data_IF_228290609588
#
_entry.id   IF_228290609588
#
_cell.length_a   1.000
_cell.length_b   1.000
_cell.length_c   1.000
_cell.angle_alpha   90.00
_cell.angle_beta   90.00
_cell.angle_gamma   90.00
#
_symmetry.space_group_name_H-M   'P 1'
#
loop_
_entity.id
_entity.type
_entity.pdbx_description
1 polymer ?
#
# COMPACT_ATOMS: atom_id res chain seq x y z
N UNK A 1 -7.43 -35.85 -4.11
CA UNK A 1 -5.13 -35.90 -4.41
C UNK A 1 -5.43 -34.42 -4.27
N UNK A 2 -4.15 -33.94 -3.79
CA UNK A 2 -3.45 -32.68 -3.97
C UNK A 2 -3.14 -32.38 -5.06
N UNK A 3 -3.18 -30.89 -5.48
CA UNK A 3 -1.86 -30.84 -6.50
C UNK A 3 -1.03 -30.43 -5.98
N UNK A 4 -0.42 -29.44 -4.95
CA UNK A 4 0.44 -29.14 -4.66
C UNK A 4 0.50 -29.51 -2.57
N UNK A 5 1.97 -29.90 -1.68
CA UNK A 5 2.13 -29.95 -0.85
C UNK A 5 3.35 -29.52 -0.49
N UNK A 6 3.06 -28.15 0.50
CA UNK A 6 4.50 -27.37 0.82
C UNK A 6 5.18 -27.77 2.50
N UNK A 7 6.00 -28.50 2.29
CA UNK A 7 6.53 -28.90 3.94
C UNK A 7 7.37 -28.60 4.09
N UNK A 8 7.59 -28.51 5.95
CA UNK A 8 9.18 -27.93 6.87
C UNK A 8 8.94 -26.47 6.69
N UNK A 9 8.15 -25.81 6.35
CA UNK A 9 8.23 -24.28 7.20
C UNK A 9 8.35 -23.71 7.68
N UNK A 10 8.72 -22.94 8.05
CA UNK A 10 8.37 -22.12 9.71
C UNK A 10 6.83 -21.32 8.96
N UNK A 11 5.29 -22.05 9.15
CA UNK A 11 4.17 -21.68 8.59
C UNK A 11 3.90 -20.44 9.26
N UNK A 12 3.74 -18.84 8.89
CA UNK A 12 2.80 -17.96 9.36
C UNK A 12 1.31 -18.09 9.66
N UNK A 13 0.48 -18.69 10.08
CA UNK A 13 -1.03 -18.65 10.63
C UNK A 13 -1.23 -17.44 11.12
N UNK A 14 -2.80 -17.76 11.08
CA UNK A 14 -3.38 -16.76 12.02
C UNK A 14 -3.38 -17.33 13.55
N UNK A 15 -3.35 -18.30 13.67
CA UNK A 15 -3.10 -18.51 15.25
C UNK A 15 -1.93 -18.55 15.77
N UNK A 16 -0.60 -17.85 14.79
CA UNK A 16 0.94 -17.70 14.75
C UNK A 16 1.89 -18.62 14.19
N UNK A 17 3.13 -18.98 14.31
CA UNK A 17 4.40 -19.27 13.72
C UNK A 17 4.00 -20.97 14.37
N UNK A 18 4.04 -21.69 13.69
CA UNK A 18 3.77 -23.27 13.41
C UNK A 18 4.99 -23.60 12.56
N UNK A 19 5.90 -24.90 12.80
CA UNK A 19 6.53 -26.11 12.13
C UNK A 19 5.06 -26.62 11.58
N UNK A 20 4.55 -27.15 10.15
CA UNK A 20 3.25 -27.14 9.29
C UNK A 20 3.41 -27.73 7.58
N UNK A 21 2.40 -28.55 7.40
CA UNK A 21 2.50 -28.47 5.86
C UNK A 21 1.41 -28.37 5.41
N UNK A 22 1.70 -27.75 3.95
CA UNK A 22 0.11 -27.25 3.18
C UNK A 22 -0.15 -28.28 1.87
N UNK A 23 -1.60 -28.12 2.33
CA UNK A 23 -2.07 -29.21 0.98
C UNK A 23 -2.92 -28.12 0.43
N UNK A 24 -2.67 -27.54 -1.16
CA UNK A 24 -3.11 -27.03 -1.74
C UNK A 24 -4.08 -27.48 -2.44
N UNK A 25 -5.07 -27.30 -3.34
CA UNK A 25 -5.78 -28.05 -4.09
C UNK A 25 -6.80 -26.87 -5.11
N UNK A 26 -6.40 -26.90 -6.56
CA UNK A 26 -7.12 -25.65 -7.45
C UNK A 26 -6.71 -23.85 -6.56
N UNK A 27 -6.88 -23.62 -6.41
CA UNK A 27 -6.91 -22.13 -6.00
C UNK A 27 -6.71 -22.21 -4.67
N UNK A 28 -7.05 -22.91 -3.28
CA UNK A 28 -7.15 -22.71 -2.56
C UNK A 28 -6.49 -23.93 -1.99
N UNK A 29 -6.20 -23.22 -0.36
CA UNK A 29 -5.80 -23.74 0.94
C UNK A 29 -6.06 -25.08 1.24
N UNK A 30 -6.51 -26.44 0.80
CA UNK A 30 -7.41 -27.39 1.24
C UNK A 30 -6.93 -28.02 2.51
N UNK A 31 -5.44 -28.07 3.72
CA UNK A 31 -5.41 -28.48 4.79
C UNK A 31 -3.90 -27.78 5.08
N UNK A 32 -4.26 -27.49 6.06
CA UNK A 32 -2.92 -26.77 6.94
C UNK A 32 -2.85 -28.29 8.46
N UNK A 33 -1.73 -29.04 7.92
CA UNK A 33 -1.20 -29.93 8.92
C UNK A 33 0.20 -30.36 9.45
N UNK A 34 0.07 -31.06 10.65
CA UNK A 34 1.52 -31.24 11.11
C UNK A 34 2.13 -32.01 10.40
N UNK A 35 3.92 -31.55 10.38
CA UNK A 35 4.61 -32.03 9.15
C UNK A 35 4.85 -33.45 9.44
N UNK A 36 4.82 -33.90 8.34
CA UNK A 36 4.90 -35.34 7.47
C UNK A 36 3.08 -36.52 7.21
N UNK A 37 2.28 -35.41 8.21
CA UNK A 37 1.00 -35.82 8.06
C UNK A 37 0.03 -35.86 6.32
N UNK A 38 0.92 -35.16 5.56
CA UNK A 38 -0.12 -35.07 4.40
C UNK A 38 0.48 -36.29 3.38
N UNK A 39 1.25 -37.21 3.77
CA UNK A 39 2.05 -38.41 2.70
C UNK A 39 2.47 -37.53 1.40
N UNK A 40 2.87 -38.51 0.46
CA UNK A 40 3.47 -38.46 -0.50
C UNK A 40 2.81 -37.75 -1.57
N UNK A 41 1.20 -38.28 -2.09
CA UNK A 41 0.80 -38.08 -3.14
C UNK A 41 0.37 -36.58 -3.17
N UNK A 42 0.87 -35.88 -3.82
CA UNK A 42 0.59 -35.07 -4.75
C UNK A 42 1.35 -34.99 -5.59
N UNK A 43 0.64 -33.77 -7.06
CA UNK A 43 1.15 -33.15 -7.75
C UNK A 43 2.27 -32.54 -8.17
N UNK A 44 2.66 -32.36 -7.28
CA UNK A 44 4.38 -31.20 -6.63
C UNK A 44 4.25 -31.23 -5.05
N UNK A 45 5.66 -31.60 -4.92
CA UNK A 45 6.01 -31.22 -3.57
C UNK A 45 7.19 -30.02 -3.30
N UNK A 46 6.88 -29.19 -2.98
CA UNK A 46 7.47 -28.07 -2.89
C UNK A 46 8.46 -28.30 -1.11
N UNK A 47 9.35 -28.15 -1.01
CA UNK A 47 10.35 -28.41 -0.03
C UNK A 47 10.51 -26.96 0.66
N UNK A 48 10.46 -26.65 2.00
CA UNK A 48 10.71 -25.06 2.50
C UNK A 48 10.98 -25.53 3.71
N UNK A 49 11.58 -26.41 4.38
CA UNK A 49 12.76 -26.36 5.29
C UNK A 49 13.71 -25.39 5.43
N UNK A 50 13.76 -24.89 6.59
CA UNK A 50 14.67 -23.82 7.19
C UNK A 50 13.85 -22.71 6.21
N UNK A 51 13.10 -22.56 6.02
CA UNK A 51 12.11 -21.11 4.98
C UNK A 51 11.20 -20.94 5.68
N UNK A 52 10.64 -19.17 6.02
CA UNK A 52 9.32 -18.98 6.58
C UNK A 52 8.03 -18.89 5.03
N UNK A 53 7.29 -19.33 5.43
CA UNK A 53 5.96 -20.01 4.79
C UNK A 53 5.12 -18.53 5.32
N UNK A 54 4.37 -17.68 4.39
CA UNK A 54 3.61 -16.18 4.49
C UNK A 54 2.83 -16.23 3.74
N UNK A 55 1.44 -15.68 3.98
CA UNK A 55 0.40 -15.57 2.90
C UNK A 55 1.27 -14.33 2.07
N UNK A 56 0.96 -14.19 0.32
CA UNK A 56 1.22 -13.62 0.08
C UNK A 56 1.24 -11.87 0.25
N UNK A 57 2.18 -10.92 0.23
CA UNK A 57 2.33 -9.70 0.43
C UNK A 57 0.65 -8.97 -0.21
N UNK A 58 -0.03 -7.89 0.57
CA UNK A 58 -0.91 -7.23 -0.25
C UNK A 58 -0.04 -5.63 -0.11
N UNK A 59 -0.39 -4.79 -0.85
CA UNK A 59 0.09 -3.44 -1.24
C UNK A 59 -1.44 -3.12 -1.46
N UNK A 60 -2.16 -2.03 -0.40
CA UNK A 60 -2.92 -1.17 -0.29
C UNK A 60 -3.10 -0.24 -1.15
N UNK A 61 -1.79 0.58 -1.54
CA UNK A 61 -1.23 1.96 -2.33
C UNK A 61 -0.25 2.09 -3.72
N UNK A 62 -1.02 1.69 -4.58
CA UNK A 62 -0.14 1.58 -5.63
C UNK A 62 -0.83 2.59 -7.16
N UNK A 63 0.32 3.64 -7.71
CA UNK A 63 -0.24 3.87 -8.75
C UNK A 63 0.08 3.46 -9.72
N UNK A 64 -0.78 2.50 -10.45
CA UNK A 64 -0.13 1.98 -11.79
C UNK A 64 -0.81 2.60 -13.02
N UNK A 65 0.00 2.93 -13.93
CA UNK A 65 -0.68 3.34 -15.57
C UNK A 65 -1.32 4.88 -15.04
N UNK A 66 -0.60 5.59 -14.17
CA UNK A 66 -1.07 6.74 -14.02
C UNK A 66 -0.64 7.65 -14.15
N UNK A 67 -1.21 8.39 -14.72
CA UNK A 67 -0.40 9.93 -15.80
C UNK A 67 0.14 10.49 -14.48
N UNK A 68 1.37 11.57 -14.63
CA UNK A 68 1.85 12.50 -14.47
C UNK A 68 3.12 13.21 -14.97
N UNK A 69 2.73 14.49 -14.99
CA UNK A 69 3.29 15.55 -15.65
C UNK A 69 4.12 16.33 -15.12
N UNK A 70 5.54 17.18 -15.33
CA UNK A 70 5.85 18.45 -14.76
C UNK A 70 5.15 19.60 -15.30
N UNK A 71 4.39 20.97 -14.51
CA UNK A 71 3.79 21.90 -15.12
C UNK A 71 4.45 22.41 -16.51
N UNK A 72 5.67 22.02 -17.54
CA UNK A 72 5.96 22.35 -19.10
C UNK A 72 6.07 21.43 -19.59
N UNK A 73 6.06 20.12 -18.66
CA UNK A 73 6.35 18.86 -19.94
C UNK A 73 5.11 17.96 -20.61
N UNK A 74 5.74 17.29 -20.53
CA UNK A 74 4.24 16.37 -21.67
C UNK A 74 3.92 15.39 -20.31
N UNK A 75 2.64 14.62 -20.71
CA UNK A 75 2.21 13.73 -19.88
C UNK A 75 3.14 12.63 -19.84
N UNK A 76 3.69 11.85 -18.72
CA UNK A 76 4.13 10.42 -18.40
C UNK A 76 3.02 9.51 -18.28
N UNK A 77 3.26 8.21 -17.77
CA UNK A 77 2.59 7.08 -17.36
C UNK A 77 3.48 6.22 -16.62
N UNK A 78 2.91 5.88 -15.61
CA UNK A 78 3.65 5.18 -14.88
C UNK A 78 3.38 3.89 -15.20
N UNK A 79 4.33 2.46 -15.02
CA UNK A 79 4.00 1.71 -15.97
C UNK A 79 2.72 0.63 -15.37
N UNK A 80 2.63 -0.36 -16.10
CA UNK A 80 0.95 -0.89 -16.60
C UNK A 80 1.48 -1.84 -15.16
N UNK A 81 -0.27 -2.41 -15.22
CA UNK A 81 -0.35 -3.72 -14.12
C UNK A 81 0.38 -5.31 -14.73
N UNK A 82 0.74 -5.13 -15.48
CA UNK A 82 1.23 -6.29 -16.03
C UNK A 82 2.92 -6.18 -15.40
N UNK A 83 3.48 -5.00 -15.91
CA UNK A 83 4.99 -4.96 -15.36
C UNK A 83 4.95 -4.64 -13.53
N UNK A 84 3.97 -4.01 -12.98
CA UNK A 84 4.10 -3.49 -11.59
C UNK A 84 3.67 -4.59 -11.05
N UNK A 85 2.68 -5.73 -11.76
CA UNK A 85 2.68 -6.84 -10.73
C UNK A 85 3.66 -7.77 -11.19
N UNK A 86 3.86 -7.79 -12.05
CA UNK A 86 5.26 -9.26 -11.92
C UNK A 86 6.26 -8.95 -11.32
N UNK A 87 6.49 -7.45 -11.22
CA UNK A 87 7.94 -6.73 -9.96
C UNK A 87 7.28 -7.26 -8.68
N UNK A 88 5.73 -7.32 -8.52
CA UNK A 88 5.33 -7.15 -7.35
C UNK A 88 5.54 -8.43 -6.76
N UNK A 89 5.29 -9.92 -7.72
CA UNK A 89 5.22 -11.00 -7.97
C UNK A 89 6.91 -11.74 -7.26
N UNK A 90 7.51 -11.02 -8.35
CA UNK A 90 9.33 -11.35 -8.12
C UNK A 90 9.28 -11.34 -6.49
N UNK A 91 8.79 -9.83 -5.46
CA UNK A 91 8.65 -9.39 -4.33
C UNK A 91 7.87 -9.87 -3.18
N UNK A 92 7.26 -11.04 -4.09
CA UNK A 92 6.22 -11.93 -2.76
C UNK A 92 5.03 -10.85 -2.61
N UNK A 93 4.95 -9.89 -3.45
CA UNK A 93 3.37 -9.31 -3.06
C UNK A 93 2.40 -9.89 -3.91
N UNK A 94 1.16 -10.78 -3.86
CA UNK A 94 0.19 -11.22 -4.78
C UNK A 94 -0.99 -10.24 -5.47
N UNK A 95 -1.18 -9.47 -4.20
CA UNK A 95 -2.26 -8.30 -4.22
C UNK A 95 -2.03 -6.94 -4.12
N UNK A 96 -2.31 -5.85 -5.24
CA UNK A 96 -2.52 -4.59 -5.11
C UNK A 96 -3.77 -3.48 -5.40
N UNK A 97 -3.79 -3.10 -4.53
CA UNK A 97 -5.00 -2.13 -4.43
C UNK A 97 -4.53 -0.43 -5.18
N UNK A 98 -4.94 -0.42 -6.10
CA UNK A 98 -4.74 0.77 -7.22
C UNK A 98 -6.16 1.66 -7.21
N UNK A 99 -6.20 2.70 -7.73
CA UNK A 99 -7.05 3.79 -7.56
C UNK A 99 -8.06 4.00 -8.79
N UNK A 100 -9.40 4.16 -8.99
CA UNK A 100 -10.36 4.18 -9.96
C UNK A 100 -10.33 6.11 -10.18
N UNK A 101 -10.45 6.51 -11.14
CA UNK A 101 -10.67 8.12 -11.07
C UNK A 101 -11.73 8.24 -11.32
N UNK A 102 -12.23 9.02 -10.20
CA UNK A 102 -13.92 9.82 -10.10
C UNK A 102 -13.93 11.40 -10.28
N UNK A 103 -14.30 11.86 -11.60
CA UNK A 103 -13.79 13.21 -11.46
C UNK A 103 -15.50 14.35 -11.89
N UNK A 104 -15.61 15.38 -12.09
CA UNK A 104 -16.91 16.00 -11.88
C UNK A 104 -17.41 15.62 -13.39
N UNK A 105 -16.73 15.40 -14.26
CA UNK A 105 -16.95 14.80 -16.05
C UNK A 105 -17.59 13.23 -15.79
N UNK A 106 -17.32 12.01 -14.82
CA UNK A 106 -17.09 11.17 -14.92
C UNK A 106 -18.53 10.51 -13.63
N UNK A 107 -19.21 9.46 -14.36
CA UNK A 107 -19.66 8.40 -13.05
C UNK A 107 -19.10 7.66 -12.09
N UNK A 108 -19.24 7.03 -10.99
CA UNK A 108 -18.74 6.24 -10.61
C UNK A 108 -18.33 4.74 -11.08
N UNK A 109 -19.48 4.49 -12.18
CA UNK A 109 -19.58 3.24 -12.80
C UNK A 109 -18.04 3.80 -13.85
N UNK A 110 -18.71 4.73 -14.29
CA UNK A 110 -17.68 5.14 -15.93
C UNK A 110 -16.20 5.53 -15.60
N UNK A 111 -16.00 5.64 -13.85
CA UNK A 111 -14.50 5.56 -13.77
C UNK A 111 -13.77 4.24 -13.14
N UNK A 112 -14.74 3.35 -12.79
CA UNK A 112 -14.14 1.57 -12.75
C UNK A 112 -14.52 1.08 -13.95
N UNK A 113 -14.66 1.43 -15.06
CA UNK A 113 -14.95 0.90 -16.48
C UNK A 113 -13.39 1.34 -17.41
N UNK A 114 -13.51 2.30 -16.84
CA UNK A 114 -11.89 3.11 -17.40
C UNK A 114 -10.58 2.53 -16.80
N UNK A 115 -10.76 2.59 -15.83
CA UNK A 115 -9.73 1.80 -15.23
C UNK A 115 -9.51 -0.26 -15.36
N UNK A 116 -11.08 -0.68 -15.38
CA UNK A 116 -10.92 -2.16 -16.32
C UNK A 116 -10.68 -2.49 -17.63
N UNK A 117 -10.49 -1.25 -17.67
CA UNK A 117 -9.81 -1.30 -19.57
C UNK A 117 -8.25 -1.72 -19.67
N UNK A 118 -8.07 -1.09 -18.47
CA UNK A 118 -6.18 -0.96 -18.47
C UNK A 118 -5.39 -1.99 -17.45
N UNK A 119 -6.69 -2.63 -17.09
CA UNK A 119 -6.37 -4.02 -16.00
C UNK A 119 -6.69 -5.77 -16.06
N UNK A 120 -7.92 -5.68 -16.78
CA UNK A 120 -8.58 -6.53 -17.09
C UNK A 120 -7.95 -7.73 -18.39
N UNK A 121 -7.43 -8.39 -18.21
CA UNK A 121 -6.51 -9.81 -19.06
C UNK A 121 -4.55 -8.98 -19.16
N UNK A 122 -4.57 -7.93 -18.47
CA UNK A 122 -3.21 -7.41 -18.40
C UNK A 122 -2.69 -7.40 -17.00
N UNK A 123 -2.99 -7.51 -16.05
CA UNK A 123 -2.42 -7.48 -14.59
C UNK A 123 -2.02 -8.88 -14.55
N UNK A 124 -0.79 -9.01 -13.85
CA UNK A 124 0.06 -10.17 -13.27
C UNK A 124 -0.34 -10.95 -12.15
N UNK A 125 -0.53 -9.68 -11.17
CA UNK A 125 -1.31 -10.14 -9.87
C UNK A 125 -2.91 -10.06 -9.46
N UNK A 126 -3.34 -10.11 -8.67
CA UNK A 126 -4.85 -9.74 -8.07
C UNK A 126 -4.78 -8.48 -8.23
N UNK A 127 -5.52 -7.54 -8.32
CA UNK A 127 -6.35 -6.50 -7.89
C UNK A 127 -7.54 -5.99 -7.39
N UNK A 128 -7.55 -4.26 -6.87
CA UNK A 128 -8.95 -3.93 -6.74
C UNK A 128 -8.43 -2.69 -6.53
N UNK A 129 -9.34 -1.80 -6.60
CA UNK A 129 -9.42 0.00 -6.60
C UNK A 129 -9.68 0.50 -5.30
N UNK A 130 -9.54 1.87 -4.65
CA UNK A 130 -9.97 2.97 -4.27
C UNK A 130 -10.87 3.96 -5.27
N UNK A 131 -12.08 4.11 -4.90
CA UNK A 131 -12.76 5.47 -5.30
C UNK A 131 -12.22 6.55 -5.29
N UNK A 132 -11.29 7.04 -6.14
CA UNK A 132 -10.99 7.88 -6.00
C UNK A 132 -11.51 9.41 -6.25
N UNK A 133 -12.10 10.04 -5.70
CA UNK A 133 -13.01 11.51 -5.57
C UNK A 133 -11.54 12.64 -6.12
N UNK A 134 -11.55 13.41 -7.17
CA UNK A 134 -11.42 14.31 -7.79
C UNK A 134 -12.05 15.53 -7.42
N UNK A 135 -11.79 16.62 -6.86
CA UNK A 135 -12.64 17.90 -6.62
C UNK A 135 -13.57 17.84 -5.76
N UNK A 136 -14.10 18.79 -6.43
CA UNK A 136 -16.09 19.08 -5.71
C UNK A 136 -16.84 18.04 -6.34
N UNK A 137 -16.93 16.39 -5.97
CA UNK A 137 -18.16 15.59 -6.29
C UNK A 137 -19.22 16.04 -6.41
N UNK A 138 -19.78 15.86 -7.84
CA UNK A 138 -21.19 15.99 -7.94
C UNK A 138 -22.15 15.22 -7.17
N UNK A 139 -23.47 15.69 -6.64
CA UNK A 139 -24.20 15.12 -5.67
C UNK A 139 -24.54 13.54 -6.49
N UNK A 140 -25.01 13.33 -7.46
CA UNK A 140 -24.75 12.02 -8.46
C UNK A 140 -23.69 11.22 -8.13
N UNK A 141 -22.65 11.37 -7.99
CA UNK A 141 -21.53 11.13 -8.17
C UNK A 141 -21.53 10.30 -6.15
N UNK A 142 -21.96 10.99 -5.20
CA UNK A 142 -21.54 11.08 -3.74
C UNK A 142 -22.93 10.09 -3.49
N UNK A 143 -23.95 10.43 -4.42
CA UNK A 143 -25.22 9.02 -3.76
C UNK A 143 -24.82 7.62 -4.53
N UNK A 144 -24.39 7.67 -6.08
CA UNK A 144 -24.23 6.58 -6.48
C UNK A 144 -22.85 5.55 -5.73
N UNK A 145 -21.82 6.41 -5.15
CA UNK A 145 -21.04 5.80 -3.90
C UNK A 145 -21.69 4.56 -2.95
N UNK A 146 -22.71 4.88 -2.36
CA UNK A 146 -23.87 3.50 -1.90
C UNK A 146 -23.86 2.66 -2.65
N UNK A 147 -24.41 2.41 -3.99
CA UNK A 147 -24.05 1.48 -4.73
C UNK A 147 -22.59 0.70 -5.11
N UNK A 148 -22.04 1.26 -5.68
CA UNK A 148 -20.54 1.09 -6.08
C UNK A 148 -20.04 0.24 -4.39
N UNK A 149 -20.28 0.77 -3.46
CA UNK A 149 -19.88 0.10 -1.83
C UNK A 149 -20.35 -1.18 -1.91
N UNK A 150 -21.71 -1.44 -2.25
CA UNK A 150 -22.56 -3.12 -2.32
C UNK A 150 -22.25 -3.41 -3.25
N UNK A 151 -21.75 -2.99 -4.51
CA UNK A 151 -21.27 -3.72 -5.53
C UNK A 151 -19.85 -4.23 -5.24
N UNK A 152 -19.22 -3.78 -4.07
CA UNK A 152 -17.69 -4.35 -3.91
C UNK A 152 -16.51 -3.67 -3.99
N UNK A 153 -16.74 -2.39 -3.90
CA UNK A 153 -16.23 -1.29 -4.15
C UNK A 153 -16.10 -0.30 -2.86
N UNK A 154 -15.36 -0.61 -1.73
CA UNK A 154 -16.09 -0.13 -0.12
C UNK A 154 -15.37 0.86 0.28
N UNK A 155 -14.32 1.18 -0.20
CA UNK A 155 -12.86 2.00 0.05
C UNK A 155 -13.10 3.49 -1.19
N UNK A 156 -13.08 4.92 -0.69
CA UNK A 156 -12.92 6.32 -1.15
C UNK A 156 -11.87 6.86 -0.49
N UNK A 157 -11.24 7.00 -1.91
CA UNK A 157 -9.81 7.77 -1.50
C UNK A 157 -10.65 9.48 -1.93
N UNK A 158 -9.95 10.04 -0.35
CA UNK A 158 -10.19 11.85 -0.93
C UNK A 158 -8.78 12.14 -0.10
N UNK A 159 -8.69 13.95 -0.82
CA UNK A 159 -7.64 14.45 -0.38
C UNK A 159 -8.02 15.60 -0.03
N UNK A 160 -7.72 16.14 0.91
CA UNK A 160 -7.59 17.42 1.85
C UNK A 160 -6.47 18.31 1.14
N UNK A 161 -6.16 18.38 0.15
CA UNK A 161 -5.11 19.35 -0.54
C UNK A 161 -4.97 18.40 -1.54
N UNK A 162 -4.59 19.81 -2.57
CA UNK A 162 -4.06 19.79 -4.24
C UNK A 162 -2.83 19.20 -4.44
N UNK A 163 -1.77 19.26 -3.80
CA UNK A 163 -0.58 18.57 -3.35
C UNK A 163 0.26 19.95 -3.35
N UNK A 164 0.14 19.92 -5.01
CA UNK A 164 1.38 20.77 -5.89
C UNK A 164 0.29 22.22 -6.29
N UNK A 165 0.95 23.57 -6.43
CA UNK A 165 0.02 24.75 -7.26
C UNK A 165 -0.85 24.35 -8.15
N UNK A 166 -0.03 23.33 -9.41
CA UNK A 166 -0.33 23.28 -10.61
C UNK A 166 -2.11 22.85 -10.58
N UNK A 167 -1.55 21.75 -9.54
CA UNK A 167 -3.26 20.95 -9.65
C UNK A 167 -3.81 21.62 -8.61
N UNK A 168 -5.39 21.77 -9.68
CA UNK A 168 -6.68 22.46 -9.09
C UNK A 168 -7.74 21.52 -8.78
N UNK A 169 -7.57 20.39 -8.89
CA UNK A 169 -8.61 19.22 -9.05
C UNK A 169 -8.60 18.13 -8.49
N UNK A 170 -7.81 18.40 -6.83
CA UNK A 170 -7.25 16.85 -6.68
C UNK A 170 -7.97 17.60 -4.75
N UNK A 171 -7.94 18.60 -4.06
CA UNK A 171 -9.02 18.61 -3.16
C UNK A 171 -10.19 18.55 -3.23
N UNK A 172 -11.10 18.08 -1.74
CA UNK A 172 -12.46 17.57 -1.75
C UNK A 172 -12.76 18.67 -0.11
N UNK A 173 -13.20 19.61 -0.88
CA UNK A 173 -13.82 20.10 0.65
C UNK A 173 -14.60 19.17 1.78
N UNK A 174 -14.56 20.05 3.01
CA UNK A 174 -14.87 19.97 4.15
C UNK A 174 -16.46 19.15 4.03
N UNK A 175 -16.97 20.00 3.60
CA UNK A 175 -18.72 19.66 3.41
C UNK A 175 -18.99 18.84 2.34
N UNK A 176 -18.55 18.78 1.13
CA UNK A 176 -18.75 17.10 0.66
C UNK A 176 -18.05 16.36 1.15
N UNK A 177 -16.73 16.00 1.76
CA UNK A 177 -16.33 14.73 2.69
C UNK A 177 -17.08 14.90 3.43
N UNK A 178 -17.95 15.35 4.34
CA UNK A 178 -18.68 15.32 5.24
C UNK A 178 -19.79 14.13 5.11
N UNK A 179 -20.80 14.93 3.56
CA UNK A 179 -21.59 13.99 2.86
C UNK A 179 -21.18 12.33 2.45
N UNK A 180 -19.92 12.46 1.94
CA UNK A 180 -19.17 11.59 1.78
C UNK A 180 -19.60 10.70 2.59
N UNK A 181 -18.58 10.68 4.11
CA UNK A 181 -18.48 10.02 5.42
C UNK A 181 -19.81 9.56 5.39
N UNK A 182 -20.85 10.41 5.33
CA UNK A 182 -22.54 9.79 5.48
C UNK A 182 -22.66 8.64 5.04
N UNK A 183 -22.18 8.68 3.54
CA UNK A 183 -22.93 7.84 2.88
C UNK A 183 -21.90 6.60 3.19
N UNK A 184 -20.90 6.57 3.26
CA UNK A 184 -19.54 5.20 3.88
C UNK A 184 -19.75 4.65 5.10
N UNK A 185 -20.27 5.55 5.79
CA UNK A 185 -20.82 5.07 7.52
C UNK A 185 -22.68 4.38 7.20
N UNK A 186 -23.19 4.52 6.18
CA UNK A 186 -24.21 4.33 5.93
C UNK A 186 -24.51 2.68 5.45
N UNK A 187 -23.44 2.72 4.13
CA UNK A 187 -23.30 1.78 3.44
C UNK A 187 -21.98 0.94 4.08
N UNK A 188 -21.25 0.55 5.13
CA UNK A 188 -20.32 0.29 5.70
C UNK A 188 -18.97 0.27 4.41
N UNK A 189 -18.84 1.30 3.99
CA UNK A 189 -17.21 1.47 3.49
C UNK A 189 -16.20 2.47 4.28
N UNK A 190 -15.19 2.61 3.45
CA UNK A 190 -13.96 2.86 4.57
C UNK A 190 -13.62 4.14 3.82
N UNK A 191 -13.35 5.57 4.42
CA UNK A 191 -12.83 6.51 4.13
C UNK A 191 -11.07 6.33 3.88
N UNK A 192 -10.47 6.87 2.92
CA UNK A 192 -9.00 6.18 2.42
C UNK A 192 -8.26 8.05 2.15
N UNK A 193 -7.52 8.57 2.89
CA UNK A 193 -7.80 10.18 3.20
C UNK A 193 -5.78 10.29 2.86
N UNK A 194 -5.99 10.82 2.11
CA UNK A 194 -4.28 11.79 1.71
C UNK A 194 -4.20 12.96 2.32
N UNK A 195 -4.19 13.43 4.15
CA UNK A 195 -4.57 14.29 4.57
C UNK A 195 -3.04 15.51 4.80
N UNK A 196 -3.25 16.08 4.24
CA UNK A 196 -2.44 17.54 4.19
C UNK A 196 -3.51 19.10 4.21
N UNK A 197 -2.81 20.21 5.21
CA UNK A 197 -3.54 21.40 5.31
C UNK A 197 -3.13 22.10 3.78
N UNK A 198 -4.19 22.32 2.85
CA UNK A 198 -4.15 23.05 1.60
C UNK A 198 -3.46 24.51 1.82
N UNK A 199 -4.04 25.42 2.92
CA UNK A 199 -3.54 26.41 2.92
C UNK A 199 -2.07 26.65 3.54
N UNK A 200 -1.62 26.15 4.31
CA UNK A 200 -0.29 25.90 4.47
C UNK A 200 0.47 25.57 3.82
N UNK A 201 -0.03 24.52 2.82
CA UNK A 201 0.98 23.66 1.67
C UNK A 201 0.82 24.87 0.50
N UNK A 202 -0.15 25.13 0.50
CA UNK A 202 0.29 26.35 -0.80
C UNK A 202 0.40 27.46 -0.30
N UNK A 203 0.55 28.46 0.52
CA UNK A 203 1.85 29.06 1.62
C UNK A 203 2.79 28.84 1.17
N UNK A 204 3.41 28.07 1.47
CA UNK A 204 4.86 27.48 1.48
C UNK A 204 5.34 27.42 0.56
N UNK A 205 4.75 26.83 -0.99
CA UNK A 205 5.10 26.97 -2.30
C UNK A 205 5.70 28.47 -2.10
N UNK A 206 4.00 29.26 -2.16
CA UNK A 206 4.38 30.37 -2.49
C UNK A 206 5.28 31.24 -1.98
N UNK A 207 5.80 31.00 -0.44
CA UNK A 207 6.45 31.50 0.10
C UNK A 207 8.10 31.15 -0.01
N UNK A 208 8.66 29.99 -0.16
CA UNK A 208 9.86 29.59 -0.56
C UNK A 208 10.12 29.81 -2.29
N UNK A 209 9.46 29.99 -3.10
CA UNK A 209 9.51 30.54 -4.21
C UNK A 209 9.95 31.95 -4.39
N UNK A 210 9.29 32.88 -3.58
CA UNK A 210 9.28 34.05 -3.31
C UNK A 210 10.92 34.36 -2.76
N UNK A 211 11.43 33.92 -1.71
CA UNK A 211 12.59 33.98 -1.26
C UNK A 211 13.70 33.48 -1.65
N UNK A 212 13.34 32.97 -3.40
CA UNK A 212 14.40 32.48 -3.94
C UNK A 212 15.09 30.89 -3.83
N UNK A 213 14.06 30.30 -2.70
CA UNK A 213 14.72 28.71 -2.41
C UNK A 213 13.77 27.69 -2.71
N UNK A 214 12.87 28.18 -4.04
CA UNK A 214 12.35 27.07 -4.71
C UNK A 214 13.08 25.40 -4.46
N UNK A 215 14.56 25.20 -4.60
CA UNK A 215 14.97 23.91 -4.79
C UNK A 215 14.66 22.78 -4.38
N UNK A 216 13.84 21.74 -4.49
CA UNK A 216 13.91 20.62 -4.33
C UNK A 216 14.15 19.77 -2.91
N UNK A 217 15.66 20.39 -2.28
CA UNK A 217 15.64 20.15 -1.08
C UNK A 217 14.65 20.73 0.19
N UNK A 218 14.28 21.45 -0.26
CA UNK A 218 13.50 22.57 0.48
C UNK A 218 12.17 21.78 0.77
N UNK A 219 11.35 20.80 0.01
CA UNK A 219 10.68 20.52 -0.24
C UNK A 219 9.46 19.81 1.12
N UNK A 220 10.46 19.31 2.64
CA UNK A 220 9.78 19.23 3.42
C UNK A 220 9.76 20.31 4.48
N UNK A 221 9.93 21.61 4.58
CA UNK A 221 9.44 23.00 4.76
C UNK A 221 7.74 23.01 4.12
N UNK A 222 7.29 22.40 2.61
CA UNK A 222 6.12 22.90 2.59
C UNK A 222 5.48 21.64 2.74
N UNK A 223 6.05 20.58 2.73
CA UNK A 223 4.82 19.09 3.01
C UNK A 223 5.11 19.26 4.92
N UNK A 224 4.86 20.24 5.72
CA UNK A 224 5.63 20.03 6.72
C UNK A 224 4.50 19.09 8.10
N UNK A 225 5.17 18.97 9.24
CA UNK A 225 4.57 18.20 10.27
C UNK A 225 3.00 19.13 10.49
N UNK A 226 3.12 20.68 10.50
CA UNK A 226 2.13 20.96 11.19
C UNK A 226 0.91 21.07 10.34
N UNK A 227 1.04 20.81 8.72
CA UNK A 227 0.16 20.37 8.04
C UNK A 227 -0.42 19.31 7.71
N UNK A 228 0.39 17.55 7.95
CA UNK A 228 -0.29 16.80 8.28
C UNK A 228 -0.94 16.58 10.12
N UNK A 229 -0.58 17.70 10.54
CA UNK A 229 -1.54 17.32 12.28
C UNK A 229 -2.33 18.11 12.03
N UNK A 230 -2.65 19.01 11.55
CA UNK A 230 -4.10 20.00 11.60
C UNK A 230 -5.11 19.54 10.98
N UNK A 231 -4.76 18.69 9.70
CA UNK A 231 -5.49 18.09 8.70
C UNK A 231 -6.29 16.48 9.41
N UNK A 232 -4.81 16.00 9.37
CA UNK A 232 -5.27 14.69 10.44
C UNK A 232 -6.49 14.82 11.61
N UNK A 233 -6.13 15.95 12.41
CA UNK A 233 -7.49 16.25 13.17
C UNK A 233 -8.83 16.90 13.09
N UNK A 234 -8.48 17.34 11.85
CA UNK A 234 -9.57 17.97 11.35
C UNK A 234 -10.91 16.95 10.37
N UNK A 235 -10.54 16.16 9.81
CA UNK A 235 -10.85 14.84 9.15
C UNK A 235 -11.21 13.69 10.30
N UNK A 236 -10.30 13.70 11.25
CA UNK A 236 -10.92 12.82 12.34
C UNK A 236 -12.22 13.68 13.03
N UNK A 237 -11.78 14.58 13.51
CA UNK A 237 -13.03 15.34 13.98
C UNK A 237 -14.12 15.10 13.08
N UNK A 238 -14.41 15.44 11.39
CA UNK A 238 -15.57 15.53 10.74
C UNK A 238 -16.17 13.97 10.64
N UNK A 239 -15.08 12.98 10.96
CA UNK A 239 -15.86 11.47 11.28
C UNK A 239 -16.04 11.02 12.28
N UNK A 240 -15.22 11.82 13.32
CA UNK A 240 -16.02 11.51 14.96
C UNK A 240 -17.51 12.18 15.17
N UNK A 241 -18.30 12.83 14.13
CA UNK A 241 -19.33 13.74 13.95
C UNK A 241 -20.26 12.37 13.34
N UNK A 242 -19.79 11.50 12.82
CA UNK A 242 -20.87 10.56 11.92
C UNK A 242 -20.51 8.99 12.65
N UNK A 243 -21.13 9.01 13.35
CA UNK A 243 -21.36 7.80 14.23
C UNK A 243 -20.76 6.61 12.58
N UNK A 244 -20.18 5.18 12.92
CA UNK A 244 -19.76 4.40 11.62
C UNK A 244 -19.16 4.73 11.02
N UNK A 245 -18.46 5.82 10.53
CA UNK A 245 -17.49 6.18 9.87
C UNK A 245 -16.30 5.73 10.00
N UNK A 246 -15.66 4.90 9.32
CA UNK A 246 -14.41 4.35 9.72
C UNK A 246 -13.62 5.06 8.54
N UNK A 247 -11.99 5.67 9.08
CA UNK A 247 -10.68 6.14 7.85
C UNK A 247 -9.77 5.59 7.82
N UNK A 248 -9.12 4.79 6.97
CA UNK A 248 -7.67 4.50 6.80
C UNK A 248 -6.98 6.04 6.81
N UNK A 249 -6.24 6.56 7.50
CA UNK A 249 -4.94 7.73 7.24
C UNK A 249 -3.66 7.10 6.20
N UNK A 250 -3.78 7.34 5.00
CA UNK A 250 -2.87 6.77 3.99
C UNK A 250 -1.25 7.72 4.63
N UNK A 251 -0.45 6.86 4.22
CA UNK A 251 1.23 7.76 4.24
C UNK A 251 1.24 8.55 5.55
N UNK A 252 1.22 8.15 6.67
CA UNK A 252 1.34 8.66 8.07
C UNK A 252 2.77 8.99 7.87
N UNK A 253 3.38 10.32 7.87
CA UNK A 253 4.83 10.66 7.68
C UNK A 253 5.25 11.41 8.89
N UNK A 254 4.61 11.80 9.98
CA UNK A 254 4.84 12.65 10.86
C UNK A 254 4.64 12.15 12.27
N UNK A 255 5.35 12.67 13.63
CA UNK A 255 5.47 12.24 14.67
C UNK A 255 3.61 12.30 15.59
N UNK A 256 3.31 13.45 14.67
CA UNK A 256 1.84 14.00 15.00
C UNK A 256 0.74 13.76 14.08
N UNK A 257 1.20 13.17 13.36
CA UNK A 257 -0.05 12.27 12.40
C UNK A 257 -0.29 10.66 13.60
N UNK A 258 0.68 10.34 13.94
CA UNK A 258 0.76 8.57 14.84
C UNK A 258 0.25 9.40 16.30
N UNK A 259 0.00 10.42 16.74
CA UNK A 259 -0.45 10.68 17.89
C UNK A 259 -1.70 11.33 17.35
N UNK A 260 -2.53 11.69 16.01
CA UNK A 260 -3.43 11.90 15.81
C UNK A 260 -4.45 10.67 15.98
N UNK A 261 -4.12 9.51 15.34
CA UNK A 261 -4.41 8.21 15.04
C UNK A 261 -4.69 7.63 16.62
N UNK A 262 -3.49 8.06 17.42
CA UNK A 262 -3.09 7.12 18.77
C UNK A 262 -5.02 7.48 19.56
N UNK A 263 -4.79 9.35 19.56
CA UNK A 263 -5.81 9.82 20.46
C UNK A 263 -7.20 9.77 19.85
N UNK A 264 -7.71 9.32 18.31
CA UNK A 264 -8.87 8.89 18.23
C UNK A 264 -8.68 7.52 18.59
N UNK A 265 -8.03 5.84 18.78
CA UNK A 265 -8.20 5.34 18.59
C UNK A 265 -8.44 4.90 20.16
N UNK A 266 -8.10 5.91 21.33
CA UNK A 266 -8.22 5.75 22.69
C UNK A 266 -9.58 6.38 22.76
N UNK A 267 -9.88 6.71 21.93
CA UNK A 267 -11.80 7.58 22.35
C UNK A 267 -12.64 6.12 21.65
N UNK A 268 -11.99 4.68 21.13
CA UNK A 268 -12.74 3.98 20.52
C UNK A 268 -12.73 4.70 18.89
N UNK A 269 -12.45 5.36 18.08
CA UNK A 269 -12.72 5.45 16.95
C UNK A 269 -11.59 4.81 16.37
N UNK A 270 -12.96 4.11 14.85
CA UNK A 270 -12.31 3.22 13.74
C UNK A 270 -11.23 3.93 12.66
N UNK A 271 -10.02 4.37 13.18
CA UNK A 271 -9.15 4.94 12.86
C UNK A 271 -8.24 4.26 12.46
N UNK A 272 -7.27 3.73 11.11
CA UNK A 272 -6.69 2.95 10.80
C UNK A 272 -5.40 3.99 9.78
N UNK A 273 -3.96 3.50 10.07
CA UNK A 273 -2.82 3.92 10.05
C UNK A 273 -2.12 3.57 9.19
N UNK A 274 -1.33 3.97 7.98
CA UNK A 274 -0.61 3.52 6.86
C UNK A 274 0.55 4.26 6.93
N UNK A 275 1.43 3.37 7.11
CA UNK A 275 3.05 4.41 6.58
C UNK A 275 3.75 3.59 5.64
N UNK A 276 4.95 4.08 5.04
CA UNK A 276 5.40 3.44 3.74
C UNK A 276 6.91 3.57 4.24
N UNK A 277 7.79 2.07 3.60
CA UNK A 277 8.69 1.58 4.14
C UNK A 277 9.53 2.82 3.32
N UNK A 278 9.78 3.79 2.27
CA UNK A 278 10.77 4.72 2.31
C UNK A 278 10.49 5.99 3.91
N UNK A 279 9.54 6.44 4.41
CA UNK A 279 9.47 7.23 5.56
C UNK A 279 10.24 6.51 6.46
N UNK A 280 9.85 4.92 6.96
CA UNK A 280 10.27 4.16 7.87
C UNK A 280 12.14 3.94 7.69
N UNK A 281 12.76 4.51 6.54
CA UNK A 281 13.96 4.56 6.27
C UNK A 281 14.98 5.50 5.76
N UNK A 282 13.90 6.81 5.46
CA UNK A 282 14.89 8.10 4.86
C UNK A 282 14.22 9.20 5.61
N UNK A 283 14.88 9.91 5.72
CA UNK A 283 14.48 11.35 6.13
C UNK A 283 14.75 12.51 5.08
N UNK A 284 14.36 14.07 5.24
CA UNK A 284 14.79 14.82 4.35
C UNK A 284 15.70 15.25 4.20
N UNK A 285 17.25 14.94 4.95
CA UNK A 285 18.41 14.66 4.55
C UNK A 285 18.38 13.99 3.43
N UNK A 286 17.73 13.30 3.41
CA UNK A 286 18.02 12.23 2.03
C UNK A 286 17.69 13.17 0.55
N UNK A 287 17.20 14.51 0.46
CA UNK A 287 16.28 15.36 -0.51
C UNK A 287 18.03 15.26 -0.78
N UNK A 288 19.09 15.76 -0.11
CA UNK A 288 20.38 16.48 -0.29
C UNK A 288 21.53 15.45 -0.94
N UNK A 289 21.03 14.45 -1.24
CA UNK A 289 21.91 13.30 -2.03
C UNK A 289 21.85 13.38 -3.55
N UNK A 290 22.38 13.25 -4.06
CA UNK A 290 22.59 13.59 -6.10
C UNK A 290 21.11 12.17 -6.40
N UNK A 291 20.59 13.07 -7.09
CA UNK A 291 19.36 12.28 -7.43
C UNK A 291 18.01 12.35 -6.10
N UNK A 292 18.01 13.14 -4.94
CA UNK A 292 17.09 12.90 -3.86
C UNK A 292 15.98 13.09 -4.08
N UNK A 293 15.81 13.03 -5.61
CA UNK A 293 13.80 12.77 -5.72
C UNK A 293 13.49 11.63 -5.66
N UNK A 294 14.44 10.82 -5.89
CA UNK A 294 14.33 9.11 -5.48
C UNK A 294 13.74 8.58 -4.33
N UNK A 295 14.22 9.46 -3.23
CA UNK A 295 13.55 9.43 -1.98
C UNK A 295 11.69 9.67 -2.10
N UNK A 296 11.51 10.62 -2.44
CA UNK A 296 10.38 11.62 -2.65
C UNK A 296 9.00 10.98 -2.70
N UNK A 297 8.00 10.96 -1.96
CA UNK A 297 6.59 11.14 -2.02
C UNK A 297 6.17 12.12 -1.51
N UNK A 298 4.49 12.05 -1.89
CA UNK A 298 3.92 13.27 -1.43
C UNK A 298 2.86 12.18 0.21
N UNK A 299 2.54 12.65 0.99
CA UNK A 299 3.84 13.95 2.02
C UNK A 299 4.91 13.70 1.94
N UNK A 300 6.33 14.83 2.01
CA UNK A 300 8.11 14.54 2.19
C UNK A 300 7.74 13.92 3.02
N UNK A 301 9.24 13.08 3.02
CA UNK A 301 9.91 12.60 3.98
C UNK A 301 10.33 13.93 5.30
N UNK A 302 10.45 13.57 6.49
CA UNK A 302 10.43 14.31 7.57
C UNK A 302 12.03 14.00 7.84
N UNK A 303 11.40 14.52 9.76
CA UNK A 303 13.03 14.13 10.30
C UNK A 303 12.93 12.71 10.98
N UNK A 304 13.99 12.93 11.52
CA UNK A 304 14.73 11.43 12.28
C UNK A 304 13.28 10.72 13.68
N UNK A 305 13.25 11.65 14.32
CA UNK A 305 11.96 11.78 15.51
C UNK A 305 10.96 11.53 14.71
N UNK A 306 10.39 11.82 13.60
CA UNK A 306 9.06 11.52 12.97
C UNK A 306 9.09 9.99 12.78
N UNK A 307 10.62 9.69 12.03
CA UNK A 307 10.81 8.20 11.87
C UNK A 307 10.45 7.20 12.88
N UNK A 308 11.26 8.17 14.01
CA UNK A 308 11.23 6.64 15.19
C UNK A 308 9.96 6.67 15.90
N UNK A 309 8.80 7.85 15.66
CA UNK A 309 7.44 7.88 15.84
C UNK A 309 6.70 6.74 14.84
N UNK A 310 6.62 6.64 13.52
CA UNK A 310 5.89 6.07 12.69
C UNK A 310 6.72 4.52 13.13
N UNK A 311 8.25 4.02 13.88
CA UNK A 311 8.28 2.71 14.20
C UNK A 311 7.56 2.05 15.67
N UNK A 312 7.33 3.43 16.25
CA UNK A 312 6.84 3.10 17.81
C UNK A 312 5.21 3.27 17.41
N UNK A 313 4.95 3.65 16.62
CA UNK A 313 3.15 3.53 15.68
C UNK A 313 2.83 2.07 15.21
N UNK A 314 3.67 1.12 14.51
CA UNK A 314 3.56 -0.04 14.72
C UNK A 314 3.95 -0.78 15.50
N UNK A 315 4.11 -0.86 16.65
CA UNK A 315 4.03 -1.81 18.26
C UNK A 315 2.64 -1.21 18.51
N UNK A 316 2.56 -0.17 18.92
CA UNK A 316 1.31 0.28 19.24
C UNK A 316 -0.30 0.52 19.17
N UNK A 317 0.30 0.00 17.49
CA UNK A 317 -1.41 -0.17 16.92
C UNK A 317 -1.97 1.50 15.81
N UNK A 318 -1.19 2.10 15.86
CA UNK A 318 -1.30 3.61 15.30
C UNK A 318 -1.15 3.28 13.76
N UNK A 319 -0.05 2.76 13.82
CA UNK A 319 0.32 2.36 11.84
C UNK A 319 0.17 0.49 11.78
N UNK A 320 -0.89 0.51 10.92
CA UNK A 320 -1.79 -1.11 10.73
C UNK A 320 -0.69 -1.66 9.28
N UNK A 321 -0.55 -0.60 8.65
CA UNK A 321 0.02 -1.37 7.53
C UNK A 321 1.02 -0.58 7.34
N UNK A 322 1.96 -1.33 6.63
CA UNK A 322 3.18 -0.92 5.56
C UNK A 322 3.05 -0.73 3.99
N UNK A 323 2.54 0.02 3.25
CA UNK A 323 2.79 0.57 2.21
C UNK A 323 3.66 1.00 1.52
N UNK A 324 3.78 1.36 0.04
CA UNK A 324 4.33 1.75 -0.76
C UNK A 324 4.53 3.05 -1.83
N UNK A 325 2.95 3.35 -1.58
CA UNK A 325 3.05 4.64 -2.61
C UNK A 325 3.57 4.78 -3.78
N UNK A 326 3.23 3.52 -4.58
CA UNK A 326 4.27 3.13 -5.40
C UNK A 326 3.68 3.43 -7.12
N UNK A 327 5.26 4.50 -7.21
CA UNK A 327 4.79 5.41 -9.35
C UNK A 327 6.02 4.67 -9.80
N UNK A 328 5.76 3.70 -10.36
CA UNK A 328 6.95 3.57 -11.12
C UNK A 328 7.35 3.60 -13.07
N UNK A 329 8.37 4.43 -12.52
CA UNK A 329 8.90 5.34 -13.71
C UNK A 329 10.58 5.31 -13.48
N UNK A 330 11.11 5.59 -14.70
CA UNK A 330 12.22 5.64 -15.09
C UNK A 330 12.88 6.67 -14.15
N UNK A 331 14.17 6.60 -13.97
CA UNK A 331 15.31 7.66 -12.91
C UNK A 331 15.21 8.97 -13.95
N UNK A 332 15.21 8.83 -15.21
CA UNK A 332 15.61 10.46 -15.70
C UNK A 332 14.14 11.11 -15.70
N UNK A 333 12.62 10.15 -15.93
CA UNK A 333 10.97 10.97 -15.42
C UNK A 333 11.04 11.32 -14.57
N UNK A 334 12.08 10.28 -13.27
CA UNK A 334 11.43 10.87 -11.83
C UNK A 334 12.74 11.75 -11.16
N UNK A 335 13.35 12.40 -11.96
CA UNK A 335 13.95 13.32 -11.46
C UNK A 335 14.23 14.66 -12.56
N UNK A 336 13.18 14.87 -13.61
CA UNK A 336 12.84 15.48 -14.43
C UNK A 336 13.02 17.20 -13.80
N UNK A 337 12.24 17.16 -12.59
CA UNK A 337 11.84 18.33 -11.66
C UNK A 337 13.05 18.00 -10.61
N UNK A 338 13.10 19.54 -10.53
CA UNK A 338 14.56 19.81 -9.82
C UNK A 338 14.13 21.17 -8.51
N UNK A 339 12.74 21.19 -8.53
CA UNK A 339 11.88 22.33 -7.83
C UNK A 339 10.82 22.00 -6.88
N UNK A 340 10.51 22.39 -5.79
CA UNK A 340 9.51 22.06 -5.10
C UNK A 340 8.39 22.04 -5.96
N UNK A 341 7.85 22.56 -6.78
CA UNK A 341 6.23 22.79 -7.40
C UNK A 341 6.70 22.31 -9.25
N UNK A 342 7.53 21.45 -9.30
CA UNK A 342 7.71 20.91 -10.61
C UNK A 342 8.21 18.98 -10.20
N UNK A 343 8.46 18.69 -9.21
CA UNK A 343 8.72 17.05 -8.67
C UNK A 343 7.68 16.41 -8.74
N UNK A 344 8.10 15.44 -9.47
CA UNK A 344 6.76 13.61 -9.00
C UNK A 344 7.01 13.38 -7.63
N UNK A 345 6.08 13.02 -7.07
CA UNK A 345 5.94 12.21 -6.26
C UNK A 345 5.86 10.69 -6.40
N UNK A 346 6.04 9.94 -5.11
CA UNK A 346 6.11 8.16 -5.72
C UNK A 346 7.21 7.48 -5.64
N UNK A 347 7.73 6.86 -5.87
CA UNK A 347 8.75 5.97 -6.15
C UNK A 347 8.56 4.77 -6.25
N UNK A 348 9.57 3.68 -6.96
CA UNK A 348 9.91 2.24 -7.19
C UNK A 348 9.93 1.74 -6.39
N UNK A 349 9.43 0.99 -5.66
CA UNK A 349 9.34 0.10 -4.24
C UNK A 349 9.08 -1.23 -4.19
N UNK A 350 7.86 -1.56 -5.13
CA UNK A 350 6.55 -3.03 -4.99
C UNK A 350 8.17 -4.11 -4.90
N UNK A 351 8.78 -4.39 -5.38
CA UNK A 351 9.46 -5.67 -5.95
C UNK A 351 10.41 -5.64 -3.80
N UNK A 352 11.16 -4.77 -3.44
CA UNK A 352 11.83 -4.83 -2.89
C UNK A 352 11.12 -4.72 -1.19
N UNK A 353 9.86 -4.26 -1.34
CA UNK A 353 9.10 -4.25 0.08
C UNK A 353 9.15 -5.03 0.93
N UNK A 354 9.08 -6.32 0.46
CA UNK A 354 8.81 -7.27 2.00
C UNK A 354 10.48 -7.75 2.53
N UNK A 355 11.14 -7.85 1.53
CA UNK A 355 13.20 -8.31 2.02
C UNK A 355 12.97 -6.94 2.98
N UNK A 356 13.33 -6.16 2.57
CA UNK A 356 13.55 -4.52 3.03
C UNK A 356 12.36 -4.22 4.60
N UNK A 357 11.38 -4.59 4.84
CA UNK A 357 10.85 -4.39 5.72
C UNK A 357 10.82 -5.91 6.82
N UNK A 358 11.26 -7.25 6.03
CA UNK A 358 11.98 -8.13 7.37
C UNK A 358 13.02 -8.15 8.13
N UNK A 359 14.16 -7.35 6.79
CA UNK A 359 15.34 -7.00 7.74
C UNK A 359 15.24 -5.53 8.82
N UNK A 360 14.62 -4.89 8.35
CA UNK A 360 14.37 -3.41 9.43
C UNK A 360 13.50 -4.06 10.78
N UNK A 361 12.34 -4.99 10.36
CA UNK A 361 11.34 -5.10 11.56
C UNK A 361 12.20 -6.87 12.55
N UNK A 362 12.12 -7.53 11.61
CA UNK A 362 12.81 -9.38 12.33
C UNK A 362 14.25 -9.33 12.56
N UNK A 363 14.58 -8.67 11.69
CA UNK A 363 16.47 -8.84 11.83
C UNK A 363 17.11 -7.72 13.02
N UNK A 364 16.54 -6.78 12.59
CA UNK A 364 17.19 -5.45 13.13
C UNK A 364 16.48 -4.45 14.27
N UNK A 365 15.21 -4.88 14.38
CA UNK A 365 14.47 -4.46 15.57
C UNK A 365 13.74 -5.69 16.38
N UNK A 366 13.77 -7.07 16.10
CA UNK A 366 13.13 -8.12 16.74
C UNK A 366 11.93 -8.23 16.55
N UNK A 367 10.94 -7.86 15.89
CA UNK A 367 9.78 -7.92 15.34
C UNK A 367 9.76 -9.52 15.21
N UNK A 368 8.37 -10.43 15.75
CA UNK A 368 8.30 -11.32 15.93
C UNK A 368 7.63 -11.89 13.82
N UNK A 369 7.76 -12.15 13.26
CA UNK A 369 7.68 -12.82 11.75
C UNK A 369 5.42 -12.94 12.09
N UNK A 370 4.79 -12.82 13.08
CA UNK A 370 3.50 -12.85 12.93
C UNK A 370 3.29 -10.93 13.11
N UNK A 371 3.99 -10.55 13.62
CA UNK A 371 3.56 -8.43 13.37
C UNK A 371 4.24 -8.18 12.49
N UNK A 372 4.80 -9.00 11.20
CA UNK A 372 5.82 -8.38 10.07
C UNK A 372 5.00 -8.69 9.14
N UNK A 373 3.81 -10.26 9.19
CA UNK A 373 3.13 -10.27 8.59
C UNK A 373 2.08 -9.92 8.51
N UNK A 374 1.52 -9.68 9.62
CA UNK A 374 0.42 -8.44 10.10
C UNK A 374 0.90 -6.99 9.31
N UNK A 375 1.85 -6.59 9.23
CA UNK A 375 2.13 -4.88 8.75
C UNK A 375 2.16 -4.96 7.10
N UNK A 376 2.56 -6.08 6.50
CA UNK A 376 2.73 -6.45 4.89
C UNK A 376 1.79 -6.93 4.21
N UNK A 377 0.75 -7.66 4.86
CA UNK A 377 -0.31 -8.45 4.58
C UNK A 377 -1.55 -8.23 5.06
N UNK A 378 -1.56 -9.25 6.34
CA UNK A 378 -2.93 -9.51 7.02
C UNK A 378 -3.80 -8.33 7.28
N UNK A 379 -3.07 -7.09 8.00
CA UNK A 379 -3.94 -6.13 8.60
C UNK A 379 -4.42 -5.52 7.48
N UNK A 380 -3.51 -5.09 6.04
CA UNK A 380 -4.07 -4.79 4.67
C UNK A 380 -5.35 -5.72 4.02
N UNK A 381 -5.29 -7.08 4.20
CA UNK A 381 -6.58 -8.01 4.27
C UNK A 381 -7.96 -7.89 4.92
N UNK A 382 -7.51 -7.35 6.33
CA UNK A 382 -8.55 -7.30 7.45
C UNK A 382 -9.37 -5.84 7.19
N UNK A 383 -8.72 -4.62 6.99
CA UNK A 383 -9.24 -3.40 7.13
C UNK A 383 -9.71 -3.37 5.29
N UNK A 384 -9.09 -3.87 4.35
CA UNK A 384 -9.66 -3.44 3.13
C UNK A 384 -10.97 -4.49 2.38
N UNK A 385 -10.93 -5.79 3.86
CA UNK A 385 -12.35 -6.80 3.48
C UNK A 385 -11.98 -7.52 2.57
N UNK A 386 -10.62 -8.08 2.60
CA UNK A 386 -10.29 -9.20 1.90
C UNK A 386 -10.19 -10.46 2.76
N UNK A 387 -9.90 -9.84 4.44
CA UNK A 387 -9.75 -11.54 4.91
C UNK A 387 -10.83 -11.94 4.64
N UNK A 388 -10.87 -13.69 5.05
CA UNK A 388 -9.70 -14.56 5.28
C UNK A 388 -9.30 -14.94 4.09
N UNK A 389 -9.77 -14.11 2.98
CA UNK A 389 -9.42 -15.05 1.22
C UNK A 389 -8.07 -14.83 0.88
N UNK A 390 -8.02 -13.71 1.51
CA UNK A 390 -6.24 -13.03 1.53
C UNK A 390 -5.74 -12.87 2.82
N UNK A 391 -4.45 -12.60 2.86
CA UNK A 391 -3.57 -12.26 3.70
C UNK A 391 -3.95 -13.37 5.24
N UNK A 392 -4.01 -14.50 5.07
CA UNK A 392 -4.31 -16.30 5.73
C UNK A 392 -3.58 -17.08 5.20
N UNK A 393 -2.64 -17.78 5.81
CA UNK A 393 -2.40 -19.30 5.48
C UNK A 393 -3.67 -19.90 6.46
N UNK A 394 -4.64 -20.62 6.14
CA UNK A 394 -5.47 -21.08 6.12
C UNK A 394 -7.03 -21.39 5.46
N UNK A 395 -7.64 -23.11 6.19
CA UNK A 395 -8.12 -23.66 4.93
C UNK A 395 -9.54 -22.87 4.82
N UNK A 396 -9.30 -23.05 3.36
CA UNK A 396 -10.52 -22.17 2.27
C UNK A 396 -9.61 -20.67 1.65
N UNK A 397 -8.94 -20.34 2.41
CA UNK A 397 -8.13 -19.19 1.74
C UNK A 397 -7.74 -19.13 0.35
N UNK A 398 -7.57 -18.04 -0.40
CA UNK A 398 -7.02 -18.83 -2.01
C UNK A 398 -5.21 -19.09 -1.25
N UNK A 399 -4.58 -19.79 -2.09
CA UNK A 399 -3.45 -20.30 -1.93
C UNK A 399 -2.38 -19.48 -2.31
N UNK A 400 -2.73 -18.00 -1.97
CA UNK A 400 -1.79 -16.53 -2.20
C UNK A 400 -0.45 -17.05 -1.00
N UNK A 401 0.69 -17.85 -2.06
CA UNK A 401 1.76 -18.10 -0.81
C UNK A 401 3.09 -17.40 -1.14
N UNK A 402 3.68 -17.04 -0.27
CA UNK A 402 5.58 -16.47 -0.36
C UNK A 402 6.31 -17.04 0.84
N UNK A 403 7.03 -17.56 -0.30
CA UNK A 403 8.41 -18.35 0.88
C UNK A 403 9.66 -17.70 0.88
N UNK A 404 10.15 -16.98 1.59
CA UNK A 404 11.07 -16.47 2.14
C UNK A 404 12.55 -17.10 2.35
N UNK A 405 13.68 -16.76 1.87
CA UNK A 405 14.73 -17.70 2.28
C UNK A 405 15.60 -16.56 3.38
N UNK A 406 15.41 -17.01 4.81
CA UNK A 406 16.49 -16.07 5.91
C UNK A 406 17.63 -16.42 5.40
N UNK A 407 18.27 -16.72 4.87
CA UNK A 407 19.75 -16.85 4.35
C UNK A 407 20.04 -16.59 3.14
N UNK A 408 19.05 -15.83 2.42
CA UNK A 408 19.43 -15.20 1.07
C UNK A 408 19.77 -13.70 1.62
N UNK A 409 20.98 -13.76 1.77
CA UNK A 409 21.90 -12.39 2.49
C UNK A 409 22.44 -11.61 1.72
N UNK A 410 22.59 -10.20 0.99
CA UNK A 410 22.82 -9.18 -0.05
C UNK A 410 22.84 -8.13 0.05
N UNK A 411 22.99 -7.23 -0.57
CA UNK A 411 22.70 -5.93 -1.57
C UNK A 411 21.64 -5.48 -2.33
N UNK A 412 20.51 -4.76 -1.97
CA UNK A 412 19.82 -4.47 -3.16
C UNK A 412 20.37 -3.92 -4.06
N UNK A 413 20.35 -4.01 -5.26
CA UNK A 413 20.99 -3.57 -6.89
C UNK A 413 19.92 -3.54 -7.48
N UNK A 414 19.79 -2.21 -8.19
CA UNK A 414 18.67 -1.55 -9.04
C UNK A 414 18.71 -2.63 -10.60
N UNK A 415 19.93 -3.00 -10.78
CA UNK A 415 20.51 -4.09 -12.03
C UNK A 415 19.86 -5.39 -11.95
N UNK A 416 19.45 -6.13 -10.44
CA UNK A 416 18.96 -6.73 -10.12
C UNK A 416 17.19 -7.47 -9.90
N UNK A 417 16.53 -6.18 -9.78
CA UNK A 417 15.17 -6.01 -9.95
C UNK A 417 14.80 -5.89 -10.92
N UNK A 418 13.32 -6.07 -11.09
CA UNK A 418 12.64 -6.07 -12.22
C UNK A 418 11.89 -4.93 -12.70
N UNK A 419 11.74 -3.50 -11.65
CA UNK A 419 10.75 -3.39 -11.66
C UNK A 419 11.56 -1.62 -12.58
N UNK A 420 12.37 -1.37 -12.41
CA UNK A 420 12.77 0.59 -13.31
C UNK A 420 14.32 0.15 -13.50
N UNK A 421 14.91 1.20 -13.60
CA UNK A 421 16.31 1.27 -13.88
C UNK A 421 16.59 2.08 -12.97
N UNK A 422 16.04 2.01 -11.57
CA UNK A 422 16.17 2.98 -10.23
C UNK A 422 16.21 2.23 -9.24
N UNK A 423 16.35 2.07 -8.00
CA UNK A 423 15.80 1.74 -6.91
C UNK A 423 16.40 2.68 -5.29
N UNK A 424 15.18 3.58 -4.42
CA UNK A 424 15.72 3.99 -3.02
C UNK A 424 16.48 3.41 -2.68
N UNK A 425 16.42 2.00 -2.40
CA UNK A 425 16.86 1.39 -1.74
C UNK A 425 18.35 0.74 -2.40
N UNK A 426 19.10 1.23 -3.20
CA UNK A 426 20.25 0.50 -3.84
C UNK A 426 21.15 0.55 -2.70
N UNK A 427 21.99 -0.27 -2.61
CA UNK A 427 23.18 -0.65 -1.51
C UNK A 427 22.10 -1.07 -0.03
N UNK A 428 21.46 -1.17 0.33
CA UNK A 428 20.35 -1.57 1.43
C UNK A 428 20.71 -3.27 1.60
N UNK A 429 21.17 -3.73 2.65
CA UNK A 429 20.97 -4.89 3.51
C UNK A 429 19.70 -5.43 3.53
N UNK A 430 19.99 -6.75 2.88
CA UNK A 430 19.00 -7.85 2.95
C UNK A 430 19.00 -9.00 3.30
N UNK A 431 18.51 -9.30 4.63
CA UNK A 431 18.32 -10.82 5.25
C UNK A 431 17.65 -11.92 4.69
N UNK A 432 16.82 -11.47 4.27
CA UNK A 432 16.11 -12.53 3.65
C UNK A 432 15.44 -12.08 2.33
N UNK A 433 15.44 -12.74 0.91
CA UNK A 433 14.46 -12.68 -0.34
C UNK A 433 13.39 -14.24 -0.44
N UNK A 434 12.08 -13.31 -1.39
CA UNK A 434 10.84 -14.31 -1.91
C UNK A 434 12.02 -15.27 -2.95
N UNK A 435 11.82 -16.41 -2.01
CA UNK A 435 12.57 -17.63 -3.51
C UNK A 435 11.42 -17.87 -4.08
N UNK A 436 9.81 -17.97 -3.43
CA UNK A 436 8.59 -18.40 -4.28
C UNK A 436 7.86 -17.53 -4.17
N UNK A 437 6.54 -17.49 -5.21
CA UNK A 437 5.85 -16.75 -4.93
C UNK A 437 4.59 -17.07 -5.87
N UNK A 438 3.35 -17.81 -5.23
CA UNK A 438 2.36 -18.61 -5.54
C UNK A 438 1.40 -17.69 -5.33
N UNK A 439 0.56 -17.81 -6.77
CA UNK A 439 -1.24 -16.69 -6.66
C UNK A 439 -2.14 -18.33 -7.24
N UNK A 440 -2.95 -18.09 -6.23
CA UNK A 440 -4.39 -18.80 -6.21
C UNK A 440 -3.64 -20.61 -6.55
N UNK A 441 -2.87 -20.61 -6.24
CA UNK A 441 -2.44 -21.84 -6.04
C UNK A 441 -1.16 -22.47 -7.54
N UNK A 442 -1.07 -21.14 -8.23
CA UNK A 442 -0.08 -21.44 -9.10
C UNK A 442 1.21 -20.63 -8.91
N UNK A 443 2.19 -21.54 -8.93
CA UNK A 443 3.74 -20.84 -8.72
C UNK A 443 4.00 -20.12 -10.13
N UNK A 444 4.33 -18.44 -9.65
CA UNK A 444 4.35 -17.19 -10.63
C UNK A 444 5.88 -16.98 -10.40
N UNK A 445 6.47 -17.10 -9.52
CA UNK A 445 8.22 -16.90 -9.41
C UNK A 445 8.71 -18.21 -8.83
N UNK A 446 10.23 -18.44 -8.86
CA UNK A 446 10.42 -19.66 -8.49
C UNK A 446 11.89 -19.43 -8.44
N UNK A 447 12.69 -19.46 -7.30
CA UNK A 447 14.33 -19.30 -7.50
C UNK A 447 15.14 -18.14 -8.63
N UNK A 448 13.85 -17.07 -8.75
CA UNK A 448 14.36 -15.70 -8.93
C UNK A 448 14.17 -15.97 -10.87
N UNK A 449 12.98 -16.94 -11.05
CA UNK A 449 12.47 -17.17 -12.37
C UNK A 449 10.83 -16.81 -12.43
N UNK A 450 10.65 -15.95 -13.40
CA UNK A 450 9.18 -15.81 -13.43
C UNK A 450 8.42 -16.92 -14.55
N UNK A 451 7.28 -17.14 -13.86
CA UNK A 451 6.73 -18.46 -14.87
C UNK A 451 5.19 -17.58 -15.08
N UNK A 452 4.93 -16.74 -14.61
CA UNK A 452 3.71 -15.84 -14.58
C UNK A 452 3.50 -15.67 -16.42
N UNK A 453 2.03 -14.92 -15.94
CA UNK A 453 2.01 -14.26 -17.35
C UNK A 453 0.81 -12.65 -17.38
N UNK A 454 0.69 -11.86 -18.31
CA UNK A 454 -0.26 -11.01 -18.16
C UNK A 454 -1.29 -11.50 -17.85
N UNK A 455 -2.22 -11.06 -17.37
CA UNK A 455 -3.77 -11.37 -17.69
C UNK A 455 -4.22 -12.80 -16.17
N UNK A 456 -2.91 -13.09 -15.43
CA UNK A 456 -2.93 -14.05 -14.78
C UNK A 456 -3.65 -13.68 -13.30
N UNK A 457 -3.60 -12.05 -13.13
CA UNK A 457 -4.38 -11.42 -11.75
C UNK A 457 -6.10 -11.19 -12.55
N UNK A 458 -7.01 -10.95 -11.03
CA UNK A 458 -8.51 -11.20 -10.91
C UNK A 458 -8.34 -10.02 -10.28
N UNK A 459 -10.10 -9.59 -10.77
CA UNK A 459 -10.07 -8.15 -9.62
C UNK A 459 -10.69 -8.23 -8.42
N UNK A 460 -10.85 -8.21 -7.30
CA UNK A 460 -11.26 -8.41 -6.35
C UNK A 460 -12.07 -8.18 -5.62
N UNK A 461 -13.62 -8.11 -5.87
CA UNK A 461 -14.63 -7.76 -5.15
C UNK A 461 -14.55 -8.07 -3.36
N UNK A 462 -14.84 -6.60 -2.81
CA UNK A 462 -14.67 -6.41 -1.22
C UNK A 462 -15.61 -5.99 -0.56
N UNK A 463 -15.56 -6.45 0.70
CA UNK A 463 -16.72 -5.63 1.79
C UNK A 463 -15.87 -5.53 2.94
N UNK A 464 -16.27 -4.43 3.63
CA UNK A 464 -15.26 -4.04 4.91
C UNK A 464 -16.12 -4.98 5.99
N UNK A 465 -15.61 -5.74 7.01
CA UNK A 465 -16.07 -6.16 8.40
C UNK A 465 -17.01 -5.21 8.68
N UNK A 466 -18.03 -5.95 9.71
CA UNK A 466 -18.64 -4.41 10.57
C UNK A 466 -17.70 -4.57 11.82
N UNK A 467 -16.87 -5.39 12.19
CA UNK A 467 -15.69 -5.45 12.99
C UNK A 467 -14.60 -3.87 12.91
N UNK A 468 -14.49 -3.44 11.38
CA UNK A 468 -13.45 -2.49 11.26
C UNK A 468 -14.21 -1.27 11.19
N UNK A 469 -15.64 -1.03 11.13
CA UNK A 469 -16.17 -0.24 11.38
C UNK A 469 -16.58 -0.02 12.50
N UNK A 470 -16.52 -0.29 13.15
CA UNK A 470 -17.37 -0.43 15.04
C UNK A 470 -16.13 0.36 15.82
N UNK A 471 -15.09 -0.14 15.52
CA UNK A 471 -14.12 0.42 16.41
C UNK A 471 -12.57 0.01 16.29
N UNK A 472 -11.56 0.35 16.47
CA UNK A 472 -10.07 0.40 16.78
C UNK A 472 -9.68 -1.02 16.86
N UNK A 473 -10.29 -1.78 15.72
CA UNK A 473 -9.79 -3.56 15.87
C UNK A 473 -8.01 -3.68 14.86
N UNK A 474 -6.82 -4.37 15.57
CA UNK A 474 -5.84 -4.25 15.51
C UNK A 474 -4.72 -3.19 16.44
#
# INVERSE_FOLDING_TARGET
MLDIIIRGGDVVTPEGVTKADIGIKGESIAVVAAPGVLGEQAGRIIDATGRIVMPGGIDPHVHMQHPFATPEGPTYYTRGPDHVGMAALYGGTTTLIDFAYINSDTTVQSGIEARDTQFKGTAACDWAYHLMLQSEPPEAVVRDLGEAIQAGYPTVKIFTTNIVPHRKDRMVDLGDMWEVFKVLAKHGGLGVIHAEDNDLVMHMYAKLIREGRAGFENMAEVHSQLSEDISFRRVIRLAESVPGCALYMMHVSAATGVAAIQEARAKGLPIYGESLHQYMLYTAEDYKRPNGQIYHTYPSLKTKADQQALWTGTLDGAINCVATDDLCCTLREKTLGRRIDDTTGGNSGVEPRLAVMYTEMVTRRGYSLSRYVDLVSTNAAKIMGLYPRKGAIAVGSDADITILDPTRRGQIKAAELHQTDYTPWEGHEINAWPVLTMLRGTVKVEDGRYLGKPGDGEYLKRKIPSEITAGPLL
#
